data_IF_916558180433
#
_entry.id   IF_916558180433
#
_cell.length_a   1.000
_cell.length_b   1.000
_cell.length_c   1.000
_cell.angle_alpha   90.00
_cell.angle_beta   90.00
_cell.angle_gamma   90.00
#
_symmetry.space_group_name_H-M   'P 1'
#
loop_
_entity.id
_entity.type
_entity.pdbx_description
1 polymer ?
#
# COMPACT_ATOMS: atom_id res chain seq x y z
N UNK A 1 -6.43 17.33 3.93
CA UNK A 1 -5.74 17.22 4.44
C UNK A 1 -4.15 17.66 3.95
N UNK A 2 -3.90 18.75 5.04
CA UNK A 2 -3.02 19.47 4.75
C UNK A 2 -1.51 18.39 5.29
N UNK A 3 -0.77 17.74 4.62
CA UNK A 3 0.53 17.36 4.50
C UNK A 3 1.26 18.31 5.17
N UNK A 4 2.01 17.95 6.24
CA UNK A 4 2.62 19.31 7.10
C UNK A 4 3.76 19.42 6.39
N UNK A 5 4.52 20.09 5.84
CA UNK A 5 5.77 20.75 5.20
C UNK A 5 6.66 19.27 4.72
N UNK A 6 6.36 18.66 3.21
CA UNK A 6 7.10 18.01 2.81
C UNK A 6 8.56 17.82 3.07
N UNK A 7 9.43 19.43 3.62
CA UNK A 7 10.63 19.31 4.03
C UNK A 7 10.48 18.08 5.13
N UNK A 8 10.06 18.30 6.04
CA UNK A 8 10.03 17.26 7.50
C UNK A 8 10.19 16.76 7.86
N UNK A 9 10.02 15.04 6.50
CA UNK A 9 9.79 14.11 6.67
C UNK A 9 11.34 13.28 6.36
N UNK A 10 11.52 12.07 6.70
CA UNK A 10 12.23 11.06 5.99
C UNK A 10 12.38 10.44 5.46
N UNK A 11 10.87 10.54 4.92
CA UNK A 11 10.75 8.98 4.24
C UNK A 11 9.20 9.10 3.90
N UNK A 12 8.28 8.69 2.69
CA UNK A 12 6.57 8.86 2.45
C UNK A 12 5.93 7.28 2.34
N UNK A 13 5.53 7.00 3.05
CA UNK A 13 4.45 5.72 2.87
C UNK A 13 3.32 5.98 2.44
N UNK A 14 2.82 5.22 1.67
CA UNK A 14 1.32 5.51 1.06
C UNK A 14 0.24 4.32 0.94
N UNK A 15 -0.56 4.45 0.89
CA UNK A 15 -1.31 3.33 0.80
C UNK A 15 -3.34 3.30 0.82
N UNK A 16 -3.20 2.10 0.09
CA UNK A 16 -4.84 2.40 -0.18
C UNK A 16 -5.61 0.85 -0.26
N UNK A 17 -6.93 0.73 -0.21
CA UNK A 17 -7.61 -0.79 -0.27
C UNK A 17 -8.23 -0.46 -2.27
N UNK A 18 -7.54 -1.78 -2.59
CA UNK A 18 -8.17 -2.65 -3.96
C UNK A 18 -9.57 -2.55 -4.05
N UNK A 19 -10.14 -1.68 -5.01
CA UNK A 19 -11.50 -1.92 -4.87
C UNK A 19 -12.07 -2.32 -6.71
N UNK A 20 -12.48 -3.18 -7.32
CA UNK A 20 -11.91 -3.53 -8.68
C UNK A 20 -11.15 -3.62 -9.42
N UNK A 21 -9.66 -3.91 -9.00
CA UNK A 21 -8.85 -3.92 -9.24
C UNK A 21 -7.59 -2.59 -9.14
N UNK A 22 -8.26 -1.63 -8.45
CA UNK A 22 -7.67 -0.42 -8.36
C UNK A 22 -8.08 -0.26 -7.37
N UNK A 23 -6.87 0.97 -6.46
CA UNK A 23 -6.91 1.75 -5.57
C UNK A 23 -8.30 2.08 -5.45
N UNK A 24 -8.47 2.83 -4.31
CA UNK A 24 -9.68 3.66 -4.18
C UNK A 24 -9.67 5.07 -4.50
N UNK A 25 -10.24 5.83 -5.31
CA UNK A 25 -10.70 6.56 -6.31
C UNK A 25 -10.09 8.02 -4.93
N UNK A 26 -9.98 8.13 -4.17
CA UNK A 26 -9.04 8.90 -2.88
C UNK A 26 -7.53 8.40 -2.98
N UNK A 27 -6.97 7.58 -3.01
CA UNK A 27 -6.04 7.04 -2.60
C UNK A 27 -5.40 7.13 -4.13
N UNK A 28 -5.83 6.87 -5.62
CA UNK A 28 -5.69 7.39 -6.87
C UNK A 28 -5.50 8.72 -7.19
N UNK A 29 -6.55 9.27 -6.32
CA UNK A 29 -6.44 11.05 -6.47
C UNK A 29 -5.02 11.33 -6.09
N UNK A 30 -5.03 11.16 -4.50
CA UNK A 30 -3.94 11.74 -4.01
C UNK A 30 -2.68 11.79 -4.72
N UNK A 31 -2.72 10.18 -5.50
CA UNK A 31 -1.11 10.03 -6.47
C UNK A 31 -1.41 10.66 -7.61
N UNK A 32 -2.28 10.79 -8.48
CA UNK A 32 -2.65 12.13 -9.60
C UNK A 32 -2.42 13.37 -9.85
N UNK A 33 -2.21 13.28 -8.14
CA UNK A 33 -2.50 15.16 -7.93
C UNK A 33 -1.43 15.13 -7.74
N UNK A 34 -0.41 14.30 -7.22
CA UNK A 34 0.74 14.73 -6.53
C UNK A 34 2.33 13.96 -7.32
N UNK A 35 1.41 13.40 -8.42
CA UNK A 35 3.02 12.63 -8.92
C UNK A 35 4.16 13.51 -9.77
N UNK A 36 3.79 14.50 -9.64
CA UNK A 36 5.19 15.15 -10.15
C UNK A 36 6.09 15.22 -8.75
N UNK A 37 5.56 16.13 -7.78
CA UNK A 37 5.97 16.44 -6.67
C UNK A 37 6.89 14.96 -5.88
N UNK A 38 5.67 13.82 -6.07
CA UNK A 38 6.85 12.31 -5.16
C UNK A 38 7.25 12.15 -6.46
N UNK A 39 7.37 12.34 -7.90
CA UNK A 39 8.75 11.99 -8.45
C UNK A 39 9.87 12.44 -8.08
N UNK A 40 9.93 13.65 -8.01
CA UNK A 40 10.71 14.79 -7.56
C UNK A 40 11.37 14.62 -6.31
N UNK A 41 10.34 14.18 -5.31
CA UNK A 41 11.49 14.17 -3.69
C UNK A 41 11.89 13.38 -4.09
N UNK A 42 13.36 13.45 -3.04
CA UNK A 42 14.21 12.42 -3.10
C UNK A 42 14.21 11.90 -1.80
N UNK A 43 13.09 12.11 -1.06
CA UNK A 43 12.81 11.27 0.00
C UNK A 43 12.11 9.64 -0.14
N UNK A 44 13.09 8.55 0.41
CA UNK A 44 12.74 7.31 -0.05
C UNK A 44 11.03 7.05 -0.22
N UNK A 45 10.49 6.51 -0.68
CA UNK A 45 8.75 6.49 -0.78
C UNK A 45 8.59 4.59 -0.63
N UNK A 46 7.67 4.41 -0.06
CA UNK A 46 7.04 3.11 0.13
C UNK A 46 5.80 2.93 0.11
N UNK A 47 4.58 2.06 -0.77
CA UNK A 47 3.94 1.73 -0.88
C UNK A 47 3.13 0.72 -0.39
N UNK A 48 1.98 0.59 0.27
CA UNK A 48 1.17 -0.66 0.69
C UNK A 48 -0.04 -0.77 0.02
N UNK A 49 -0.82 -2.05 -0.78
CA UNK A 49 -2.11 -2.10 -0.83
C UNK A 49 -2.91 -2.98 -0.01
N UNK A 50 -4.32 -2.88 0.39
CA UNK A 50 -5.00 -3.97 0.79
C UNK A 50 -5.90 -4.70 0.21
N UNK A 51 -6.30 -5.82 -0.27
CA UNK A 51 -6.87 -6.48 -1.42
C UNK A 51 -7.24 -7.23 -1.03
N UNK A 52 -7.81 -8.72 -1.63
CA UNK A 52 -8.56 -9.36 -1.76
C UNK A 52 -7.60 -10.84 -0.70
N UNK A 53 -8.08 -11.79 -0.32
CA UNK A 53 -7.12 -12.52 -0.02
C UNK A 53 -6.97 -13.59 -0.92
N UNK A 54 -5.76 -14.49 -0.90
CA UNK A 54 -5.19 -15.01 -2.64
C UNK A 54 -5.95 -16.03 -2.41
N UNK A 55 -6.58 -15.95 -3.77
CA UNK A 55 -7.62 -16.61 -4.62
C UNK A 55 -7.34 -16.80 -6.33
N UNK A 56 -7.67 -17.42 -6.88
CA UNK A 56 -7.54 -17.29 -8.41
C UNK A 56 -7.29 -16.23 -9.56
N UNK A 57 -8.62 -15.32 -8.88
CA UNK A 57 -9.14 -14.31 -9.63
C UNK A 57 -8.78 -12.92 -8.86
N UNK A 58 -8.10 -13.39 -7.81
CA UNK A 58 -7.58 -12.13 -7.21
C UNK A 58 -5.44 -12.48 -7.50
N UNK A 59 -5.41 -13.24 -8.06
CA UNK A 59 -3.73 -13.76 -8.32
C UNK A 59 -3.28 -11.97 -9.12
N UNK A 60 -2.40 -11.80 -9.02
CA UNK A 60 -1.92 -10.18 -9.27
C UNK A 60 -1.87 -9.04 -8.87
N UNK A 61 -2.95 -8.88 -7.77
CA UNK A 61 -2.99 -7.41 -7.43
C UNK A 61 -2.04 -6.72 -7.01
N UNK A 62 -0.96 -7.45 -6.49
CA UNK A 62 0.48 -7.05 -5.96
C UNK A 62 1.11 -6.66 -7.20
N UNK A 63 1.24 -7.61 -8.52
CA UNK A 63 1.89 -6.83 -9.02
C UNK A 63 1.19 -5.43 -10.29
N UNK A 64 -0.14 -5.69 -10.10
CA UNK A 64 -0.65 -4.91 -10.97
C UNK A 64 -0.51 -3.60 -10.06
N UNK A 65 -0.89 -3.60 -8.69
CA UNK A 65 -0.53 -2.11 -7.95
C UNK A 65 0.63 -2.08 -8.17
N UNK A 66 1.97 -2.59 -8.34
CA UNK A 66 2.94 -2.17 -8.16
C UNK A 66 3.53 -1.62 -9.65
N UNK A 67 3.34 -2.06 -10.68
CA UNK A 67 3.34 -1.53 -11.59
C UNK A 67 2.52 -0.31 -11.96
N UNK A 68 1.33 -0.49 -11.77
CA UNK A 68 0.50 0.96 -11.73
C UNK A 68 1.41 2.10 -11.12
N UNK A 69 1.50 1.90 -9.55
CA UNK A 69 2.22 3.08 -8.86
C UNK A 69 3.71 3.21 -9.64
N UNK A 70 4.25 2.55 -9.66
CA UNK A 70 5.98 2.42 -10.37
C UNK A 70 5.86 3.37 -11.62
N UNK A 71 4.44 3.55 -12.71
CA UNK A 71 4.00 4.56 -13.59
C UNK A 71 4.22 6.05 -13.05
N UNK A 72 3.73 6.06 -11.67
CA UNK A 72 3.28 7.15 -11.35
C UNK A 72 4.64 8.11 -10.57
N UNK A 73 4.91 7.30 -9.73
CA UNK A 73 6.23 7.52 -8.48
C UNK A 73 6.97 6.87 -8.74
N UNK A 74 7.92 7.15 -8.19
CA UNK A 74 9.67 6.20 -7.43
C UNK A 74 9.16 5.41 -6.18
N UNK A 75 9.42 4.10 -6.37
CA UNK A 75 9.19 3.18 -5.37
C UNK A 75 10.39 2.88 -4.59
N UNK A 76 10.74 2.80 -3.30
CA UNK A 76 11.55 1.40 -2.75
C UNK A 76 11.00 -0.09 -3.13
N UNK A 77 9.63 0.64 -2.55
CA UNK A 77 8.72 -0.83 -2.64
C UNK A 77 7.30 -1.02 -2.51
N UNK A 78 7.00 -1.79 -2.97
CA UNK A 78 5.39 -2.05 -3.00
C UNK A 78 5.35 -3.53 -1.67
N UNK A 79 4.05 -3.26 -1.03
CA UNK A 79 3.69 -4.58 -0.32
C UNK A 79 2.02 -4.87 -0.68
N UNK A 80 1.54 -6.09 -0.76
CA UNK A 80 0.10 -6.44 -0.68
C UNK A 80 -0.28 -7.01 1.05
N UNK A 81 -1.48 -6.29 1.31
CA UNK A 81 -1.59 -6.88 2.58
C UNK A 81 -3.19 -7.60 2.68
N UNK A 82 -3.74 -8.33 3.33
CA UNK A 82 -5.48 -8.33 3.15
C UNK A 82 -5.78 -8.16 5.01
N UNK A 83 -7.31 -7.33 4.16
CA UNK A 83 -8.01 -7.48 5.50
C UNK A 83 -8.74 -8.77 6.50
N UNK A 84 -9.72 -7.71 7.38
CA UNK A 84 -10.42 -8.61 7.87
C UNK A 84 -11.66 -8.32 7.51
N UNK A 85 -13.01 -9.57 6.98
CA UNK A 85 -13.90 -9.34 6.75
C UNK A 85 -14.81 -10.06 7.41
N UNK A 86 -15.79 -9.39 8.21
CA UNK A 86 -16.57 -10.49 8.91
C UNK A 86 -18.48 -10.01 8.55
N UNK A 87 -19.03 -11.01 8.55
CA UNK A 87 -20.23 -10.77 7.61
C UNK A 87 -20.91 -9.66 8.18
N UNK A 88 -20.93 -9.50 9.50
CA UNK A 88 -22.02 -8.47 10.06
C UNK A 88 -21.79 -6.95 9.71
N UNK A 89 -20.61 -6.61 9.26
CA UNK A 89 -19.68 -5.76 8.76
C UNK A 89 -19.93 -5.06 7.24
N UNK A 90 -20.76 -6.17 6.67
CA UNK A 90 -20.70 -6.16 5.23
C UNK A 90 -22.45 -5.78 4.51
N UNK A 91 -22.59 -4.99 3.42
CA UNK A 91 -23.96 -5.36 3.08
C UNK A 91 -24.15 -6.46 2.05
N UNK A 92 -25.68 -6.15 1.85
CA UNK A 92 -25.87 -7.35 0.77
C UNK A 92 -25.49 -7.39 -0.61
N UNK A 93 -25.03 -6.79 -1.22
CA UNK A 93 -24.55 -6.47 -2.26
C UNK A 93 -23.12 -7.36 -2.15
N UNK A 94 -21.98 -6.81 -0.88
CA UNK A 94 -21.24 -7.42 -0.74
C UNK A 94 -21.11 -9.34 -0.29
N UNK A 95 -22.10 -9.41 0.68
CA UNK A 95 -22.10 -11.00 1.16
C UNK A 95 -22.87 -11.72 -0.41
N UNK A 96 -23.35 -11.38 -1.44
CA UNK A 96 -23.86 -11.80 -2.30
C UNK A 96 -22.30 -11.72 -3.63
N UNK A 97 -21.64 -10.67 -3.36
CA UNK A 97 -20.08 -10.91 -4.21
C UNK A 97 -19.05 -12.07 -3.37
N UNK A 98 -19.29 -12.40 -2.31
CA UNK A 98 -18.76 -13.29 -1.57
C UNK A 98 -19.02 -14.39 -1.52
N UNK A 99 -20.48 -14.84 -1.69
CA UNK A 99 -20.98 -16.23 -1.59
C UNK A 99 -20.80 -16.53 -3.36
N UNK A 100 -21.28 -15.47 -4.34
CA UNK A 100 -20.52 -16.05 -5.88
C UNK A 100 -18.85 -16.12 -6.38
N UNK A 101 -18.32 -15.75 -5.67
CA UNK A 101 -17.00 -15.77 -6.04
C UNK A 101 -16.27 -16.61 -4.62
N UNK A 102 -16.91 -17.78 -3.96
CA UNK A 102 -16.67 -18.41 -3.40
C UNK A 102 -15.49 -18.01 -1.74
N UNK A 103 -15.70 -16.90 -1.49
CA UNK A 103 -14.86 -16.20 -0.65
C UNK A 103 -15.31 -16.46 1.13
N UNK A 104 -14.15 -16.84 2.07
CA UNK A 104 -14.80 -16.57 3.25
C UNK A 104 -14.58 -15.55 4.17
N UNK A 105 -15.53 -15.05 4.84
CA UNK A 105 -15.90 -13.81 5.87
C UNK A 105 -14.52 -14.56 6.83
N UNK A 106 -13.09 -13.81 6.71
CA UNK A 106 -12.20 -14.22 7.55
C UNK A 106 -11.52 -13.27 8.07
N UNK A 107 -10.59 -13.36 8.99
CA UNK A 107 -9.66 -12.14 9.38
C UNK A 107 -8.51 -12.91 8.22
N UNK A 108 -7.95 -12.17 7.52
CA UNK A 108 -6.54 -12.13 7.26
C UNK A 108 -5.60 -11.75 6.85
N UNK A 109 -5.54 -10.73 7.68
CA UNK A 109 -4.51 -9.87 8.43
C UNK A 109 -3.33 -10.67 8.81
N UNK A 110 -2.01 -10.80 8.71
CA UNK A 110 -0.94 -11.11 9.13
C UNK A 110 -0.02 -9.95 9.65
N UNK A 111 -0.83 -9.76 11.47
CA UNK A 111 0.11 -8.61 11.81
C UNK A 111 1.59 -8.67 11.92
N UNK A 112 2.28 -9.64 12.06
CA UNK A 112 3.67 -10.58 11.88
C UNK A 112 3.94 -9.81 11.01
N UNK A 113 3.26 -10.31 9.41
CA UNK A 113 4.11 -9.54 8.43
C UNK A 113 4.43 -7.93 7.83
N UNK A 114 3.16 -7.63 9.03
CA UNK A 114 2.86 -6.05 8.73
C UNK A 114 4.28 -5.67 9.58
N UNK A 115 4.52 -5.96 10.86
CA UNK A 115 5.75 -5.50 11.57
C UNK A 115 6.65 -5.52 11.03
N UNK A 116 7.27 -7.02 10.56
CA UNK A 116 8.51 -7.12 9.56
C UNK A 116 8.37 -6.56 8.13
N UNK A 117 7.60 -6.05 7.57
CA UNK A 117 7.67 -4.95 6.84
C UNK A 117 7.82 -3.58 7.27
N UNK A 118 7.31 -2.93 8.18
CA UNK A 118 7.41 -1.79 8.91
C UNK A 118 8.96 -1.69 9.34
N UNK A 119 9.45 -2.81 9.97
CA UNK A 119 10.98 -2.69 10.55
C UNK A 119 11.79 -3.25 9.55
N UNK A 120 11.44 -3.71 8.28
CA UNK A 120 11.92 -3.41 7.25
C UNK A 120 12.65 -2.06 6.45
N UNK A 121 11.91 -1.24 6.65
CA UNK A 121 11.78 0.01 6.37
C UNK A 121 12.71 1.00 7.34
N UNK A 122 12.40 0.85 8.42
CA UNK A 122 13.12 1.48 9.60
C UNK A 122 14.36 0.88 9.33
N UNK A 123 14.64 -0.45 9.18
CA UNK A 123 16.09 -0.90 8.78
C UNK A 123 16.95 0.02 7.79
N UNK A 124 16.14 0.15 6.64
CA UNK A 124 16.32 0.66 5.46
C UNK A 124 16.54 2.19 5.24
N UNK A 125 16.29 2.83 6.11
CA UNK A 125 16.06 4.26 6.92
C UNK A 125 17.10 4.27 7.64
N UNK A 126 17.69 3.85 8.65
CA UNK A 126 18.78 3.84 9.28
C UNK A 126 20.27 3.45 8.86
N UNK A 127 20.35 2.24 7.65
CA UNK A 127 21.37 1.95 6.84
C UNK A 127 21.93 3.42 5.56
N UNK A 128 20.70 3.82 5.09
CA UNK A 128 20.65 5.57 4.82
C UNK A 128 21.46 6.28 5.26
N UNK A 129 20.69 6.74 6.86
CA UNK A 129 21.19 7.63 7.06
C UNK A 129 22.77 7.56 7.71
N UNK A 130 22.96 6.21 8.47
CA UNK A 130 24.54 5.66 8.55
C UNK A 130 25.18 6.20 7.26
N UNK A 131 25.14 5.38 5.74
CA UNK A 131 25.67 6.33 4.93
C UNK A 131 26.19 7.26 4.65
N UNK A 132 24.91 8.16 4.68
CA UNK A 132 24.99 10.07 4.49
C UNK A 132 25.97 10.36 5.56
N UNK A 133 25.81 10.10 6.83
CA UNK A 133 26.53 10.59 8.07
C UNK A 133 28.14 10.09 7.80
N UNK A 134 28.53 8.88 7.04
CA UNK A 134 29.92 8.61 6.68
C UNK A 134 30.50 9.44 5.55
N UNK A 135 29.86 10.44 5.06
CA UNK A 135 29.98 10.82 3.85
C UNK A 135 30.34 12.65 4.22
N UNK A 136 29.97 12.98 4.96
CA UNK A 136 30.14 14.44 5.72
C UNK A 136 30.82 14.54 6.46
#
# INVERSE_FOLDING_TARGET
MNCANRADVDAIIIGSCIHAGSWMRKGKKFVKNNTTALRNNPKPTWAFSVGMPPQSQFEGEEKQMKDWLSKQIVLEGHKLFYGAYQEKDVGGCLKLFFHCFGLKFEDKRNWEAMDEWADGIVRQLRAEQQRLGTLG
#
